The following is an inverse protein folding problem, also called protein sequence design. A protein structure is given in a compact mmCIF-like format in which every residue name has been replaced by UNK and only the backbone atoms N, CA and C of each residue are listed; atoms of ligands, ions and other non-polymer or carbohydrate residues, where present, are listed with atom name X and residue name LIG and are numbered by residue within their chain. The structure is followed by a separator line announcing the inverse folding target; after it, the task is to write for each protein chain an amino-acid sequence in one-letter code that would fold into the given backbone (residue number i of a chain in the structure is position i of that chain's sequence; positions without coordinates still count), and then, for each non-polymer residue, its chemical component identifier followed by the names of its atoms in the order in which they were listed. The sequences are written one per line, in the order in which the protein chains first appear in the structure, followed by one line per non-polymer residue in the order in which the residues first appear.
data_IF_685433639746
#
_entry.id   IF_685433639746
#
_cell.length_a   1.000
_cell.length_b   1.000
_cell.length_c   1.000
_cell.angle_alpha   90.00
_cell.angle_beta   90.00
_cell.angle_gamma   90.00
#
_symmetry.space_group_name_H-M   'P 1'
#
loop_
_entity.id
_entity.type
_entity.pdbx_description
1 polymer ?
#
# COMPACT_ATOMS: atom_id res chain seq x y z
N UNK A 1 36.59 -14.20 -6.63
CA UNK A 1 34.95 -14.81 -7.45
C UNK A 1 33.78 -14.68 -6.18
N UNK A 2 33.01 -13.71 -6.03
CA UNK A 2 31.79 -13.94 -5.58
C UNK A 2 30.61 -14.92 -5.77
N UNK A 3 30.44 -15.88 -5.41
CA UNK A 3 29.70 -16.94 -6.08
C UNK A 3 28.35 -16.43 -6.06
N UNK A 4 27.39 -15.96 -7.55
CA UNK A 4 26.67 -15.37 -8.04
C UNK A 4 25.35 -16.65 -7.45
N UNK A 5 24.76 -16.46 -6.09
CA UNK A 5 24.01 -17.44 -5.93
C UNK A 5 22.85 -16.96 -5.84
N UNK A 6 22.39 -17.17 -7.47
CA UNK A 6 21.02 -17.44 -7.92
C UNK A 6 19.78 -17.90 -6.96
N UNK A 7 19.42 -16.89 -5.81
CA UNK A 7 18.97 -16.84 -5.29
C UNK A 7 17.62 -17.24 -5.67
N UNK A 8 17.29 -18.28 -5.30
CA UNK A 8 16.00 -19.43 -6.10
C UNK A 8 14.33 -18.25 -5.85
N UNK A 9 14.08 -17.42 -7.22
CA UNK A 9 12.91 -16.81 -7.15
C UNK A 9 11.79 -17.86 -7.01
N UNK A 10 11.35 -18.03 -5.68
CA UNK A 10 10.08 -18.61 -5.15
C UNK A 10 8.87 -18.06 -5.84
N UNK A 11 8.37 -18.13 -7.17
CA UNK A 11 7.31 -17.39 -7.72
C UNK A 11 6.23 -17.54 -6.61
N UNK A 12 5.40 -16.04 -6.03
CA UNK A 12 4.63 -15.19 -5.22
C UNK A 12 3.46 -16.22 -5.50
N UNK A 13 2.85 -16.51 -4.35
CA UNK A 13 1.66 -17.21 -4.78
C UNK A 13 0.65 -15.92 -5.32
N UNK A 14 -0.12 -16.23 -6.62
CA UNK A 14 -0.82 -15.28 -6.71
C UNK A 14 -2.37 -15.71 -6.17
N UNK A 15 -3.11 -14.64 -6.00
CA UNK A 15 -4.27 -14.48 -5.41
C UNK A 15 -5.31 -14.67 -6.74
N UNK A 16 -6.04 -15.00 -6.68
CA UNK A 16 -7.36 -15.36 -7.99
C UNK A 16 -8.66 -14.71 -7.66
N UNK A 17 -7.95 -13.70 -8.13
CA UNK A 17 -9.11 -11.97 -8.33
C UNK A 17 -9.43 -11.77 -9.51
N UNK A 18 -11.12 -11.23 -9.72
CA UNK A 18 -11.08 -10.59 -10.73
C UNK A 18 -10.69 -9.69 -11.60
N UNK A 19 -9.88 -8.66 -10.55
CA UNK A 19 -9.18 -7.91 -10.52
C UNK A 19 -7.29 -7.79 -10.88
N UNK A 20 -6.89 -7.21 -11.69
CA UNK A 20 -5.38 -7.45 -12.09
C UNK A 20 -4.50 -7.00 -10.86
N UNK A 21 -3.58 -8.16 -10.48
CA UNK A 21 -2.72 -7.71 -9.37
C UNK A 21 -1.66 -6.63 -9.63
N UNK A 22 -1.57 -5.27 -9.03
CA UNK A 22 -0.72 -4.49 -9.33
C UNK A 22 0.98 -4.83 -8.79
N UNK A 23 0.59 -5.34 -7.40
CA UNK A 23 2.09 -5.40 -6.48
C UNK A 23 1.80 -6.13 -5.18
N UNK A 24 2.15 -7.58 -4.92
CA UNK A 24 2.12 -8.35 -4.18
C UNK A 24 2.51 -7.83 -2.40
N UNK A 25 3.30 -6.87 -2.55
CA UNK A 25 3.99 -6.19 -1.22
C UNK A 25 4.01 -4.69 -1.78
N UNK A 26 3.37 -3.66 -1.77
CA UNK A 26 3.37 -2.18 -2.69
C UNK A 26 3.80 -1.40 -0.58
N UNK A 27 5.01 -0.88 -1.64
CA UNK A 27 5.69 -0.13 -0.11
C UNK A 27 4.94 1.32 0.14
N UNK A 28 4.95 1.58 1.69
CA UNK A 28 3.92 2.37 2.46
C UNK A 28 3.79 3.27 1.77
N UNK A 29 4.61 4.24 0.76
CA UNK A 29 4.78 5.78 0.11
C UNK A 29 3.41 5.23 -1.40
N UNK A 30 3.69 4.17 -1.64
CA UNK A 30 2.85 3.79 -2.19
C UNK A 30 1.04 4.27 -2.41
N UNK A 31 1.19 3.25 -1.33
CA UNK A 31 -0.26 2.67 -0.82
C UNK A 31 -0.85 4.36 -0.57
N UNK A 32 -0.14 5.01 0.69
CA UNK A 32 -0.60 6.65 0.77
C UNK A 32 -0.80 7.39 -0.76
N UNK A 33 -0.17 7.13 -1.35
CA UNK A 33 -0.01 7.70 -2.99
C UNK A 33 -1.00 7.37 -3.27
N UNK A 34 -1.54 6.35 -3.24
CA UNK A 34 -2.56 5.67 -4.85
C UNK A 34 -3.78 5.67 -3.86
N UNK A 35 -3.94 6.12 -2.36
CA UNK A 35 -5.05 6.17 -1.81
C UNK A 35 -6.47 7.43 -2.76
N UNK A 36 -7.20 6.83 -2.68
CA UNK A 36 -8.49 7.58 -3.59
C UNK A 36 -8.50 8.52 -2.35
N UNK A 37 -9.70 9.86 -3.20
CA UNK A 37 -10.18 10.81 -2.37
C UNK A 37 -11.56 10.23 -0.71
N UNK A 38 -12.08 9.26 -1.42
CA UNK A 38 -13.00 7.96 -0.99
C UNK A 38 -12.51 7.32 0.01
N UNK A 39 -11.29 7.05 -0.12
CA UNK A 39 -10.67 6.49 1.33
C UNK A 39 -10.50 7.58 2.27
N UNK A 40 -9.62 8.50 2.15
CA UNK A 40 -9.61 10.05 3.42
C UNK A 40 -10.87 9.58 3.82
N UNK A 41 -11.92 10.10 3.07
CA UNK A 41 -13.31 10.09 3.76
C UNK A 41 -13.78 9.22 4.23
N UNK A 42 -13.37 8.01 4.27
CA UNK A 42 -13.60 6.86 5.00
C UNK A 42 -13.31 6.52 6.35
N UNK A 43 -11.47 6.88 5.99
CA UNK A 43 -10.50 7.27 7.19
C UNK A 43 -10.90 7.86 8.08
N UNK A 44 -11.43 9.06 7.91
CA UNK A 44 -11.97 10.50 8.79
C UNK A 44 -13.47 9.99 9.29
N UNK A 45 -14.37 9.18 8.51
CA UNK A 45 -15.54 9.00 9.40
C UNK A 45 -15.55 7.78 10.12
N UNK A 46 -14.64 6.84 10.09
CA UNK A 46 -13.78 5.54 10.58
C UNK A 46 -12.80 6.05 12.29
N UNK A 47 -12.32 7.39 12.13
CA UNK A 47 -11.86 7.57 12.58
C UNK A 47 -12.24 8.55 13.91
N UNK A 48 -13.19 9.23 13.59
CA UNK A 48 -14.32 10.00 14.23
C UNK A 48 -15.29 9.05 15.44
N UNK A 49 -15.29 7.68 14.42
CA UNK A 49 -15.91 6.52 15.15
C UNK A 49 -15.97 6.36 16.59
N UNK A 50 -14.65 6.05 17.22
CA UNK A 50 -14.42 6.22 18.89
C UNK A 50 -14.85 7.33 19.48
N UNK A 51 -14.24 8.49 19.29
CA UNK A 51 -14.31 9.58 20.04
C UNK A 51 -16.10 10.22 20.03
N UNK A 52 -16.62 9.65 19.08
CA UNK A 52 -18.66 9.81 18.75
C UNK A 52 -19.15 8.79 19.93
N UNK A 53 -18.43 7.64 19.78
CA UNK A 53 -19.07 6.63 20.64
C UNK A 53 -19.03 6.95 22.13
N UNK A 54 -18.14 7.38 22.54
CA UNK A 54 -17.77 7.65 23.96
C UNK A 54 -18.28 8.69 24.28
N UNK A 55 -18.76 10.01 23.61
CA UNK A 55 -19.55 11.03 23.77
C UNK A 55 -20.84 10.27 23.90
N UNK A 56 -21.52 9.72 22.93
CA UNK A 56 -22.55 9.10 23.14
C UNK A 56 -22.55 8.50 24.35
N UNK A 57 -21.98 7.64 24.72
CA UNK A 57 -22.33 6.64 25.76
C UNK A 57 -22.04 7.70 27.19
N UNK A 58 -21.19 8.25 27.18
CA UNK A 58 -21.24 9.49 28.44
C UNK A 58 -22.62 10.28 28.54
N UNK A 59 -23.31 10.28 27.45
CA UNK A 59 -24.33 11.03 27.56
C UNK A 59 -25.69 10.46 27.53
N UNK A 60 -25.87 9.05 27.39
CA UNK A 60 -26.72 7.64 27.82
C UNK A 60 -26.39 7.02 29.39
N UNK A 61 -24.93 7.53 29.74
CA UNK A 61 -24.95 6.61 31.15
C UNK A 61 -23.35 7.62 31.42
N UNK A 62 -24.01 8.59 32.53
CA UNK A 62 -22.94 9.66 32.73
C UNK A 62 -21.61 8.74 33.72
N UNK A 63 -20.60 8.87 33.57
CA UNK A 63 -19.21 8.55 34.13
C UNK A 63 -19.37 9.09 35.55
N UNK A 64 -20.10 10.46 35.80
CA UNK A 64 -19.97 11.85 36.89
C UNK A 64 -18.27 11.88 37.30
N UNK A 65 -17.33 11.50 36.13
CA UNK A 65 -16.66 11.94 36.65
C UNK A 65 -15.87 13.12 36.63
N UNK A 66 -15.54 13.82 37.58
CA UNK A 66 -15.30 15.42 37.90
C UNK A 66 -14.82 16.22 37.10
N UNK A 67 -14.82 17.44 36.91
CA UNK A 67 -14.58 18.40 35.78
C UNK A 67 -12.92 17.95 35.76
N UNK A 68 -13.01 17.57 34.15
CA UNK A 68 -11.25 17.25 33.70
C UNK A 68 -10.80 15.79 33.49
N UNK A 69 -11.82 15.04 33.98
CA UNK A 69 -11.86 13.49 33.55
C UNK A 69 -11.85 13.01 32.60
N UNK A 70 -12.61 13.51 31.83
CA UNK A 70 -13.11 13.12 30.87
C UNK A 70 -12.72 13.72 29.44
N UNK A 71 -11.76 14.39 29.52
CA UNK A 71 -10.66 15.31 28.36
C UNK A 71 -9.72 14.37 28.27
N UNK A 72 -8.97 13.62 29.12
CA UNK A 72 -8.32 12.55 28.74
C UNK A 72 -8.58 11.39 28.21
N UNK A 73 -9.54 10.97 28.59
CA UNK A 73 -10.55 9.73 27.43
C UNK A 73 -10.60 10.26 26.36
N UNK A 74 -11.41 11.28 26.02
CA UNK A 74 -11.88 11.66 24.41
C UNK A 74 -10.07 12.03 23.16
N UNK A 75 -9.13 12.14 24.77
CA UNK A 75 -7.70 12.15 23.54
C UNK A 75 -7.30 11.33 23.15
N UNK A 76 -7.43 9.98 24.35
CA UNK A 76 -7.00 8.91 24.10
C UNK A 76 -8.26 8.47 23.01
N UNK A 77 -9.64 7.98 22.95
CA UNK A 77 -10.30 7.57 22.18
C UNK A 77 -9.97 8.20 20.77
N UNK A 78 -9.65 9.60 20.67
CA UNK A 78 -9.42 10.58 19.25
C UNK A 78 -8.26 9.54 18.66
N UNK A 79 -7.14 9.13 19.76
CA UNK A 79 -6.15 8.88 18.80
C UNK A 79 -6.02 7.36 18.92
N UNK A 80 -6.94 6.68 19.39
CA UNK A 80 -6.93 5.54 19.06
C UNK A 80 -7.78 5.11 17.69
N UNK A 81 -9.16 6.03 17.87
CA UNK A 81 -9.61 6.65 16.08
C UNK A 81 -8.57 6.69 14.92
N UNK A 82 -8.26 7.80 15.32
CA UNK A 82 -7.04 8.16 14.10
C UNK A 82 -6.34 6.77 13.71
N UNK A 83 -5.45 5.56 14.47
CA UNK A 83 -5.01 4.71 14.23
C UNK A 83 -6.30 4.21 12.91
N UNK A 84 -7.59 3.48 14.17
CA UNK A 84 -7.88 2.71 12.52
C UNK A 84 -8.48 3.67 11.59
N UNK A 85 -8.74 4.83 11.98
CA UNK A 85 -9.08 5.30 10.29
C UNK A 85 -7.63 4.94 9.47
N UNK A 86 -6.80 5.33 9.96
CA UNK A 86 -5.19 4.92 8.94
C UNK A 86 -5.08 3.70 8.59
N UNK A 87 -5.27 2.69 9.48
CA UNK A 87 -5.81 0.99 9.00
C UNK A 87 -6.51 1.14 8.09
N UNK A 88 -7.42 1.80 8.29
CA UNK A 88 -8.90 1.44 6.92
C UNK A 88 -8.29 1.99 5.83
N UNK A 89 -8.12 3.38 5.90
CA UNK A 89 -6.82 3.64 4.93
C UNK A 89 -6.32 2.67 3.98
N UNK A 90 -4.81 2.37 4.81
CA UNK A 90 -4.22 1.60 4.23
C UNK A 90 -4.59 0.50 3.63
N UNK A 91 -5.15 -0.34 4.42
CA UNK A 91 -5.96 -1.75 4.19
C UNK A 91 -7.15 -1.71 2.59
N UNK A 92 -7.95 -0.46 2.49
CA UNK A 92 -8.51 -0.63 1.21
C UNK A 92 -7.46 -0.04 0.00
N UNK A 93 -6.39 0.70 0.43
CA UNK A 93 -5.89 0.57 -0.56
C UNK A 93 -4.63 -0.42 -1.05
N UNK A 94 -4.23 -1.01 -0.30
CA UNK A 94 -3.71 -2.72 -0.12
C UNK A 94 -4.62 -3.55 -1.19
N UNK A 95 -5.82 -3.27 -0.55
CA UNK A 95 -6.85 -4.53 -1.65
C UNK A 95 -7.03 -4.09 -3.02
N UNK A 96 -6.89 -2.78 -3.38
CA UNK A 96 -6.84 -2.88 -4.90
C UNK A 96 -5.42 -3.13 -5.65
N UNK A 97 -3.97 -2.69 -4.55
CA UNK A 97 -2.91 -3.46 -5.39
C UNK A 97 -3.18 -5.13 -5.32
N UNK A 98 -3.83 -5.29 -4.10
CA UNK A 98 -3.92 -7.57 -4.99
C UNK A 98 -4.93 -7.73 -5.71
N UNK A 99 -5.81 -6.94 -6.02
CA UNK A 99 -6.78 -6.76 -6.85
C UNK A 99 -7.89 -7.46 -6.84
N UNK A 100 -8.13 -6.74 -4.64
CA UNK A 100 -9.44 -7.87 -4.35
C UNK A 100 -10.07 -6.96 -4.72
N UNK A 101 -10.65 -5.85 -5.37
CA UNK A 101 -11.56 -4.74 -5.29
C UNK A 101 -10.64 -3.73 -6.79
N UNK A 102 -11.76 -2.88 -7.07
CA UNK A 102 -11.62 -2.38 -8.89
C UNK A 102 -10.28 -1.89 -8.44
N UNK A 103 -9.88 -2.02 -9.24
CA UNK A 103 -8.13 -0.95 -9.47
C UNK A 103 -8.03 -0.51 -10.55
N UNK A 104 -8.79 -0.14 -11.96
CA UNK A 104 -8.85 0.24 -13.24
C UNK A 104 -7.68 1.41 -12.88
N UNK A 105 -8.30 2.38 -12.46
CA UNK A 105 -7.18 3.91 -11.82
C UNK A 105 -6.15 3.49 -11.61
N UNK A 106 -5.75 2.55 -10.74
CA UNK A 106 -4.41 2.16 -10.46
C UNK A 106 -3.46 1.45 -10.78
N UNK A 107 -4.10 0.72 -11.72
CA UNK A 107 -3.32 0.20 -13.15
C UNK A 107 -3.00 0.91 -13.88
N UNK A 108 -3.74 1.81 -14.54
CA UNK A 108 -3.22 2.94 -15.40
C UNK A 108 -2.33 4.09 -14.64
N UNK A 109 -2.12 4.41 -13.66
CA UNK A 109 -1.44 5.47 -12.64
C UNK A 109 -0.20 4.66 -12.33
N UNK A 110 -0.26 3.21 -12.56
CA UNK A 110 0.87 2.35 -12.48
C UNK A 110 1.87 2.48 -13.41
N UNK A 111 0.76 1.77 -14.46
CA UNK A 111 1.03 1.85 -15.82
C UNK A 111 1.98 2.69 -16.14
N UNK A 112 1.35 3.97 -15.97
CA UNK A 112 2.14 5.03 -16.65
C UNK A 112 3.18 5.84 -15.78
N UNK A 113 3.41 5.57 -14.20
CA UNK A 113 4.56 5.62 -13.47
C UNK A 113 5.54 4.94 -13.70
N UNK A 114 5.50 3.14 -14.20
CA UNK A 114 6.21 2.61 -14.44
C UNK A 114 6.78 2.35 -15.59
N UNK A 115 6.25 3.56 -16.50
CA UNK A 115 6.78 3.99 -18.48
C UNK A 115 7.47 4.69 -18.15
N UNK A 116 7.02 5.72 -17.56
CA UNK A 116 7.90 6.93 -17.40
C UNK A 116 9.23 6.47 -17.07
N UNK A 117 9.60 5.61 -16.08
CA UNK A 117 10.56 4.85 -15.12
C UNK A 117 11.51 4.70 -16.27
N UNK A 118 10.95 3.63 -16.51
CA UNK A 118 11.73 2.85 -17.96
C UNK A 118 12.04 4.03 -19.19
N UNK A 119 11.49 4.64 -19.14
CA UNK A 119 11.72 5.65 -20.24
C UNK A 119 13.16 6.52 -19.82
N UNK A 120 12.86 6.73 -18.88
CA UNK A 120 14.29 7.55 -17.62
C UNK A 120 15.24 6.95 -17.55
N UNK A 121 14.90 5.17 -17.83
CA UNK A 121 16.57 4.27 -17.17
C UNK A 121 16.48 4.08 -16.11
N UNK A 122 15.24 4.46 -15.04
CA UNK A 122 15.31 4.46 -13.51
C UNK A 122 14.77 3.47 -13.46
N UNK A 123 15.32 2.66 -11.89
CA UNK A 123 14.86 1.70 -11.95
C UNK A 123 13.07 1.44 -11.08
N UNK A 124 12.49 0.37 -11.87
CA UNK A 124 11.07 0.50 -11.67
C UNK A 124 11.06 1.19 -10.21
N UNK A 125 11.07 -0.08 -9.76
CA UNK A 125 10.84 -0.36 -7.73
C UNK A 125 11.84 0.65 -6.98
N UNK A 126 12.72 1.43 -7.76
CA UNK A 126 13.61 2.41 -7.02
C UNK A 126 15.18 1.59 -6.51
N UNK A 127 15.94 2.53 -5.54
CA UNK A 127 17.34 2.07 -4.99
C UNK A 127 17.61 1.76 -4.43
N UNK A 128 17.65 0.54 -3.96
CA UNK A 128 18.00 -0.01 -1.89
C UNK A 128 19.36 0.13 -2.00
N UNK A 129 19.35 0.64 -0.58
CA UNK A 129 20.94 0.81 0.15
C UNK A 129 21.33 -0.85 0.47
N UNK A 130 20.30 -2.18 0.69
CA UNK A 130 20.73 -3.18 1.09
C UNK A 130 21.24 -4.34 0.23
N UNK A 131 21.99 -5.32 0.58
CA UNK A 131 21.84 -6.20 -0.84
C UNK A 131 20.65 -6.55 -1.10
N UNK A 132 20.95 -7.61 -2.41
CA UNK A 132 20.11 -8.39 -2.53
C UNK A 132 19.15 -9.88 -2.26
N UNK A 133 20.20 -10.08 -1.14
CA UNK A 133 19.72 -10.97 -0.27
C UNK A 133 18.61 -10.38 0.92
N UNK A 134 19.17 -9.55 1.64
CA UNK A 134 18.13 -8.55 2.50
C UNK A 134 17.17 -8.33 2.33
N UNK A 135 17.05 -7.66 0.65
CA UNK A 135 15.71 -7.05 -0.11
C UNK A 135 14.49 -8.15 -0.36
N UNK A 136 15.21 -9.69 -0.50
CA UNK A 136 14.69 -10.79 -1.01
C UNK A 136 14.20 -11.23 0.59
N UNK A 137 14.95 -11.14 1.35
CA UNK A 137 14.26 -11.68 2.96
C UNK A 137 13.31 -10.51 3.91
N UNK A 138 13.47 -9.06 2.81
CA UNK A 138 12.38 -7.93 3.92
C UNK A 138 11.28 -8.46 3.15
N UNK A 139 11.06 -8.75 1.07
CA UNK A 139 9.99 -9.30 0.42
C UNK A 139 9.34 -10.35 0.81
N UNK A 140 10.05 -11.40 2.02
CA UNK A 140 9.08 -12.75 2.05
C UNK A 140 8.54 -12.28 3.76
N UNK A 141 9.10 -11.07 4.31
CA UNK A 141 8.68 -10.89 5.71
C UNK A 141 7.17 -9.91 5.47
N UNK A 142 7.29 -9.20 4.31
CA UNK A 142 6.34 -7.97 4.27
C UNK A 142 5.26 -8.20 2.81
N UNK A 143 5.59 -9.82 2.19
CA UNK A 143 4.47 -10.16 1.63
C UNK A 143 3.51 -10.60 1.96
N UNK A 144 2.13 -9.80 1.79
CA UNK A 144 0.94 -9.91 1.83
C UNK A 144 0.39 -10.05 3.61
N UNK A 145 1.96 -9.11 4.09
CA UNK A 145 1.38 -9.02 5.73
C UNK A 145 0.35 -8.12 5.64
N UNK A 146 -0.47 -7.15 4.72
CA UNK A 146 -1.22 -6.27 5.05
C UNK A 146 -2.33 -7.05 5.25
N UNK A 147 -2.64 -8.16 5.17
CA UNK A 147 -3.66 -9.03 5.43
C UNK A 147 -4.06 -9.55 6.98
N UNK A 148 -2.89 -9.35 7.85
CA UNK A 148 -2.79 -9.88 8.71
C UNK A 148 -2.67 -8.57 10.11
N UNK A 149 -2.52 -7.15 9.46
CA UNK A 149 -2.16 -5.95 9.80
C UNK A 149 -2.67 -5.60 11.25
N UNK A 150 -3.86 -5.85 11.59
CA UNK A 150 -4.89 -5.87 12.64
C UNK A 150 -3.72 -6.62 13.60
N UNK A 151 -3.15 -7.27 13.41
CA UNK A 151 -2.66 -8.63 14.88
C UNK A 151 -0.97 -7.66 14.94
N UNK A 152 -0.31 -7.72 13.52
CA UNK A 152 0.75 -7.33 13.24
C UNK A 152 1.04 -6.07 12.76
N UNK A 153 1.52 -5.16 12.83
CA UNK A 153 1.89 -3.92 12.06
C UNK A 153 3.11 -4.17 11.14
N UNK A 154 2.44 -4.70 9.99
CA UNK A 154 4.30 -4.96 9.34
C UNK A 154 4.00 -4.33 8.17
N UNK A 155 5.10 -3.54 7.64
CA UNK A 155 4.79 -2.73 6.15
C UNK A 155 6.18 -3.10 5.81
N UNK A 156 6.01 -2.65 3.98
CA UNK A 156 6.96 -2.35 3.19
C UNK A 156 7.74 -1.05 3.31
N UNK A 157 9.15 -1.05 3.98
CA UNK A 157 10.19 0.31 3.66
C UNK A 157 11.32 -0.06 2.82
N UNK A 158 11.34 -1.25 2.28
CA UNK A 158 12.22 -1.68 1.48
C UNK A 158 11.85 -1.79 -0.15
N UNK A 159 12.63 -0.73 -0.63
CA UNK A 159 12.50 -0.81 -2.24
C UNK A 159 13.30 -2.47 -2.70
N UNK A 160 12.25 -3.06 -3.14
CA UNK A 160 13.10 -4.63 -3.83
C UNK A 160 12.35 -4.70 -5.32
N UNK A 161 12.73 -5.93 -5.67
CA UNK A 161 12.21 -6.43 -7.10
C UNK A 161 10.83 -7.38 -6.84
N UNK A 162 10.75 -8.09 -5.85
CA UNK A 162 10.20 -9.12 -5.68
C UNK A 162 8.41 -9.12 -5.43
N UNK A 163 7.78 -8.50 -6.48
CA UNK A 163 6.76 -7.61 -6.53
C UNK A 163 5.33 -8.64 -6.99
N UNK A 164 5.56 -9.77 -7.73
CA UNK A 164 4.74 -11.04 -8.07
C UNK A 164 4.02 -10.53 -9.24
N UNK A 165 4.20 -9.35 -9.92
CA UNK A 165 4.33 -9.24 -11.14
C UNK A 165 5.33 -9.47 -12.37
N UNK A 166 4.72 -9.74 -13.37
CA UNK A 166 5.69 -9.44 -14.91
C UNK A 166 5.97 -8.19 -14.79
N UNK A 167 7.01 -7.58 -14.86
CA UNK A 167 7.93 -6.02 -15.27
C UNK A 167 8.22 -6.34 -16.98
N UNK A 168 8.26 -6.98 -17.70
CA UNK A 168 8.90 -6.72 -19.08
C UNK A 168 7.30 -6.37 -19.71
N UNK A 169 6.35 -6.20 -18.87
CA UNK A 169 5.21 -5.62 -19.52
C UNK A 169 5.23 -4.27 -19.60
N UNK A 170 6.24 -3.27 -18.58
CA UNK A 170 6.29 -2.13 -18.45
C UNK A 170 6.95 -1.64 -19.76
N UNK A 171 8.50 -2.41 -20.02
CA UNK A 171 9.49 -2.16 -21.04
C UNK A 171 8.86 -2.20 -22.45
N UNK A 172 7.90 -3.62 -22.69
CA UNK A 172 7.18 -3.67 -24.22
C UNK A 172 6.03 -2.42 -24.51
N UNK A 173 5.53 -1.62 -22.94
CA UNK A 173 4.76 -0.70 -22.75
C UNK A 173 5.52 0.41 -23.79
N UNK A 174 6.70 1.27 -22.79
CA UNK A 174 7.42 2.20 -23.05
C UNK A 174 8.46 1.88 -24.56
N UNK A 175 8.50 0.57 -24.84
CA UNK A 175 9.16 0.59 -26.16
C UNK A 175 8.47 0.77 -27.12
N UNK A 176 6.55 0.46 -27.35
CA UNK A 176 5.65 0.82 -28.15
C UNK A 176 5.29 2.52 -28.04
N UNK A 177 5.73 3.14 -27.34
CA UNK A 177 5.28 4.68 -26.82
C UNK A 177 6.57 5.23 -27.19
N UNK A 178 7.79 4.72 -27.51
CA UNK A 178 8.66 5.69 -28.04
C UNK A 178 8.64 5.23 -29.38
N UNK A 179 8.06 4.03 -29.70
CA UNK A 179 7.93 4.13 -31.33
C UNK A 179 7.24 4.61 -31.80
N UNK A 180 5.92 5.08 -31.29
CA UNK A 180 5.06 5.49 -31.59
C UNK A 180 5.10 7.41 -31.61
N UNK A 181 5.95 8.02 -30.78
CA UNK A 181 6.52 9.47 -30.45
C UNK A 181 7.35 9.56 -31.78
N UNK A 182 8.31 8.27 -32.19
CA UNK A 182 8.96 8.69 -33.15
C UNK A 182 8.78 8.63 -34.77
N UNK A 183 7.42 7.66 -34.60
CA UNK A 183 6.90 7.74 -35.82
C UNK A 183 5.79 8.78 -35.62
N UNK A 184 5.43 8.99 -34.78
CA UNK A 184 4.92 10.60 -35.16
C UNK A 184 3.23 10.40 -35.30
N UNK A 185 2.80 9.23 -34.62
CA UNK A 185 1.48 8.42 -34.84
C UNK A 185 1.32 8.78 -33.27
N UNK A 186 0.29 10.68 -32.70
CA UNK A 186 -0.15 11.00 -32.15
C UNK A 186 -1.93 10.82 -32.21
#
# INVERSE_FOLDING_TARGET
MATDTKTAIVPSKRANTDYPLIDSDPHLKRVFGYARPSDWAVAGGMASAAPISFWIMERASPSHVGRGGFAPVMRLATAVGLLGGLHVLYQRSCQRFYGFTENAREVEMDTREMVDKVKKGEPLYGKSQMSSYLQGMAARNSRYSELFIHVVPWFNLVNHDQHGVDTAKYYQQAEKELEAERTGSS
#
